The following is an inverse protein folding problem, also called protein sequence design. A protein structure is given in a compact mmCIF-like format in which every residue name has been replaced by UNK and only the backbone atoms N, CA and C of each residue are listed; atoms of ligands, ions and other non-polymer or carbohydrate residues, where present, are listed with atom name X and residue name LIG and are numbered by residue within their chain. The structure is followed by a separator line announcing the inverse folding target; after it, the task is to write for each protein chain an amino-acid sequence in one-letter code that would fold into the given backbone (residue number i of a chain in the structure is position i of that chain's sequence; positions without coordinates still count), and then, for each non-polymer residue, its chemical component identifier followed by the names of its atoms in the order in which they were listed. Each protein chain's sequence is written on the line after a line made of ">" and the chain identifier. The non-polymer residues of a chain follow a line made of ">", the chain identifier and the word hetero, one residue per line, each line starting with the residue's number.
data_IF_993687933379
#
_entry.id   IF_993687933379
#
_cell.length_a   1.000
_cell.length_b   1.000
_cell.length_c   1.000
_cell.angle_alpha   90.00
_cell.angle_beta   90.00
_cell.angle_gamma   90.00
#
_symmetry.space_group_name_H-M   'P 1'
#
loop_
_entity.id
_entity.type
_entity.pdbx_description
1 polymer ?
#
# COMPACT_ATOMS: atom_id res chain seq x y z
N UNK A 1 1.18 -16.48 6.69
CA UNK A 1 0.68 -14.87 6.36
C UNK A 1 0.74 -14.35 5.24
N UNK A 2 -0.47 -13.93 4.04
CA UNK A 2 -0.07 -13.28 3.41
C UNK A 2 -0.44 -11.94 2.97
N UNK A 3 -0.32 -11.30 2.07
CA UNK A 3 -0.94 -9.48 1.62
C UNK A 3 -1.45 -9.77 0.13
N UNK A 4 -2.24 -8.64 -0.79
CA UNK A 4 -2.68 -9.14 -1.82
C UNK A 4 -2.24 -8.10 -2.29
N UNK A 5 -1.75 -8.46 -3.57
CA UNK A 5 -1.36 -7.23 -4.52
C UNK A 5 -2.41 -6.43 -5.95
N UNK A 6 -2.44 -5.64 -6.22
CA UNK A 6 -3.65 -5.74 -7.61
C UNK A 6 -2.75 -6.42 -8.62
N UNK A 7 -4.12 -6.95 -9.24
CA UNK A 7 -4.09 -8.48 -9.98
C UNK A 7 -2.91 -7.91 -11.61
N UNK A 8 -3.01 -6.89 -11.76
CA UNK A 8 -2.69 -6.30 -13.34
C UNK A 8 -0.83 -5.97 -13.51
N UNK A 9 -1.04 -4.77 -11.98
CA UNK A 9 0.47 -4.27 -11.80
C UNK A 9 1.13 -4.71 -10.87
N UNK A 10 0.54 -5.21 -10.00
CA UNK A 10 1.16 -5.48 -8.60
C UNK A 10 1.38 -4.39 -7.49
N UNK A 11 0.66 -3.02 -7.52
CA UNK A 11 0.70 -2.25 -6.97
C UNK A 11 -0.12 -2.52 -5.77
N UNK A 12 0.03 -1.99 -4.79
CA UNK A 12 -1.10 -2.04 -3.96
C UNK A 12 -2.35 -1.38 -4.39
N UNK A 13 -3.09 -2.30 -3.31
CA UNK A 13 -4.90 -2.10 -3.94
C UNK A 13 -5.22 -1.25 -2.63
N UNK A 14 -5.93 -0.09 -3.19
CA UNK A 14 -6.35 0.55 -2.72
C UNK A 14 -7.48 0.42 -1.39
N UNK A 15 -7.67 -0.85 -1.51
CA UNK A 15 -8.51 -1.27 0.08
C UNK A 15 -7.51 -3.20 0.36
N UNK A 16 -6.64 -2.99 1.44
CA UNK A 16 -6.04 -4.49 1.71
C UNK A 16 -6.30 -5.07 1.55
N UNK A 17 -6.15 -6.62 1.43
CA UNK A 17 -6.46 -7.93 2.24
C UNK A 17 -5.50 -8.59 2.27
N UNK A 18 -5.30 -9.19 3.54
CA UNK A 18 -4.76 -10.35 4.46
C UNK A 18 -5.34 -11.23 4.73
N UNK A 19 -4.30 -12.39 4.40
CA UNK A 19 -4.85 -13.46 4.74
C UNK A 19 -3.63 -14.71 5.93
N UNK A 20 -4.20 -15.63 6.77
CA UNK A 20 -3.90 -16.86 7.01
C UNK A 20 -4.04 -17.78 6.52
N UNK A 21 -3.06 -19.26 6.49
CA UNK A 21 -3.79 -20.50 6.09
C UNK A 21 -2.74 -21.31 7.18
N UNK A 22 -3.59 -22.67 7.69
CA UNK A 22 -2.97 -23.54 8.12
C UNK A 22 -3.48 -25.03 7.95
N UNK A 23 -3.13 -26.14 8.10
CA UNK A 23 -3.65 -27.02 8.25
C UNK A 23 -3.62 -27.89 9.44
N UNK A 24 -4.87 -27.98 9.66
CA UNK A 24 -5.55 -28.48 11.12
C UNK A 24 -5.10 -29.76 10.94
N UNK A 25 -4.94 -30.28 12.50
CA UNK A 25 -4.68 -31.64 13.18
C UNK A 25 -5.66 -32.52 12.52
N UNK A 26 -6.98 -32.22 12.09
CA UNK A 26 -8.06 -32.98 11.98
C UNK A 26 -8.10 -33.18 10.39
N UNK A 27 -7.07 -32.58 9.17
CA UNK A 27 -6.22 -33.02 8.42
C UNK A 27 -7.25 -31.79 7.15
N UNK A 28 -7.62 -30.93 7.50
CA UNK A 28 -8.39 -29.80 6.78
C UNK A 28 -7.53 -28.20 6.76
N UNK A 29 -7.86 -27.92 5.21
CA UNK A 29 -7.09 -26.65 4.93
C UNK A 29 -8.06 -25.67 5.25
N UNK A 30 -7.40 -24.79 6.26
CA UNK A 30 -8.13 -23.20 6.87
C UNK A 30 -7.52 -22.26 5.97
N UNK A 31 -8.62 -21.30 5.91
CA UNK A 31 -7.80 -20.01 5.41
C UNK A 31 -8.90 -18.58 6.53
N UNK A 32 -7.91 -17.67 7.35
CA UNK A 32 -8.66 -16.63 7.14
C UNK A 32 -8.15 -15.37 7.06
N UNK A 33 -9.18 -14.98 6.25
CA UNK A 33 -8.93 -13.37 5.23
C UNK A 33 -9.30 -12.22 5.62
N UNK A 34 -9.11 -11.26 5.75
CA UNK A 34 -9.47 -10.01 6.33
C UNK A 34 -9.36 -9.07 4.95
N UNK A 35 -10.49 -8.48 4.69
CA UNK A 35 -10.79 -7.70 3.70
C UNK A 35 -11.21 -5.80 4.42
N UNK A 36 -10.30 -4.94 4.18
CA UNK A 36 -9.90 -3.82 4.34
C UNK A 36 -11.13 -3.20 3.52
N UNK A 37 -11.88 -2.19 4.09
CA UNK A 37 -12.90 -1.29 3.46
C UNK A 37 -13.26 0.09 4.66
N UNK A 38 -13.73 1.35 3.37
CA UNK A 38 -13.77 2.39 4.67
C UNK A 38 -14.83 2.14 5.60
N UNK A 39 -14.51 2.98 6.57
CA UNK A 39 -15.73 2.55 7.92
C UNK A 39 -16.88 3.07 7.35
N UNK A 40 -18.10 2.46 7.66
CA UNK A 40 -19.26 2.60 7.25
C UNK A 40 -19.36 2.34 5.85
N UNK A 41 -18.48 1.72 4.81
CA UNK A 41 -18.61 1.45 4.00
C UNK A 41 -19.79 0.53 2.97
N UNK A 42 -20.57 1.12 2.28
CA UNK A 42 -21.41 0.07 1.64
C UNK A 42 -21.16 -1.33 0.75
N UNK A 43 -21.04 -2.74 1.02
CA UNK A 43 -20.86 -3.52 0.25
C UNK A 43 -21.63 -3.91 -0.76
N UNK A 44 -20.98 -4.36 -1.66
CA UNK A 44 -21.63 -4.73 -3.02
C UNK A 44 -21.65 -6.23 -2.53
N UNK A 45 -23.28 -6.83 -2.54
CA UNK A 45 -23.55 -8.13 -2.23
C UNK A 45 -24.15 -8.75 -3.21
N UNK A 46 -23.74 -9.31 -4.25
CA UNK A 46 -24.44 -9.98 -5.62
C UNK A 46 -25.19 -11.15 -5.34
N UNK A 47 -25.43 -12.07 -4.18
CA UNK A 47 -26.04 -13.04 -3.71
C UNK A 47 -26.30 -13.41 -1.97
N UNK A 48 -26.92 -13.60 -1.43
CA UNK A 48 -26.81 -14.89 -0.38
C UNK A 48 -27.00 -16.04 -0.27
N UNK A 49 -27.25 -16.70 -2.14
CA UNK A 49 -27.87 -18.47 -2.03
C UNK A 49 -26.26 -19.11 -2.20
N UNK A 50 -26.13 -20.16 -1.82
CA UNK A 50 -25.04 -20.88 -2.19
C UNK A 50 -25.08 -21.34 -3.59
N UNK A 51 -24.40 -21.33 -4.55
CA UNK A 51 -24.20 -21.93 -5.83
C UNK A 51 -24.55 -20.98 -6.69
N UNK A 52 -24.88 -19.35 -6.46
CA UNK A 52 -25.55 -18.65 -7.24
C UNK A 52 -24.55 -17.70 -7.88
N UNK A 53 -24.53 -17.99 -8.79
CA UNK A 53 -23.22 -17.23 -10.02
C UNK A 53 -23.53 -15.43 -9.98
N UNK A 54 -24.85 -14.99 -9.72
CA UNK A 54 -24.44 -13.84 -9.38
C UNK A 54 -24.02 -13.18 -7.74
N UNK A 55 -23.15 -14.24 -7.44
CA UNK A 55 -21.93 -13.40 -6.34
C UNK A 55 -20.54 -12.80 -7.25
N UNK A 56 -20.42 -13.32 -8.19
CA UNK A 56 -19.60 -12.18 -9.29
C UNK A 56 -19.88 -11.07 -9.77
N UNK A 57 -21.40 -10.66 -9.88
CA UNK A 57 -21.60 -8.82 -9.66
C UNK A 57 -21.08 -8.37 -7.93
N UNK A 58 -20.63 -8.97 -7.42
CA UNK A 58 -20.23 -8.28 -5.97
C UNK A 58 -19.06 -8.18 -5.47
N UNK A 59 -19.01 -7.85 -4.49
CA UNK A 59 -17.36 -8.32 -3.70
C UNK A 59 -17.63 -9.75 -3.53
N UNK A 60 -16.11 -9.86 -3.73
CA UNK A 60 -15.78 -11.78 -3.62
C UNK A 60 -14.81 -12.22 -3.51
N UNK A 61 -14.35 -13.17 -2.62
CA UNK A 61 -13.10 -13.55 -2.47
C UNK A 61 -12.64 -14.68 -3.05
N UNK A 62 -12.41 -15.34 -3.68
CA UNK A 62 -11.90 -16.51 -4.22
C UNK A 62 -10.83 -17.52 -4.13
N UNK A 63 -10.60 -18.50 -3.54
CA UNK A 63 -9.60 -19.37 -3.60
C UNK A 63 -9.66 -20.30 -4.28
N UNK A 64 -8.45 -20.14 -5.18
CA UNK A 64 -7.65 -21.23 -6.50
C UNK A 64 -7.01 -22.26 -6.20
N UNK A 65 -7.15 -23.73 -5.75
CA UNK A 65 -6.43 -24.16 -5.37
C UNK A 65 -6.21 -25.17 -6.09
N UNK A 66 -5.15 -25.70 -6.66
CA UNK A 66 -4.23 -27.17 -7.42
C UNK A 66 -3.72 -27.87 -6.05
N UNK A 67 -4.14 -29.33 -6.83
CA UNK A 67 -3.40 -30.28 -6.30
C UNK A 67 -2.21 -31.15 -6.73
N UNK A 68 -1.21 -32.08 -5.88
CA UNK A 68 -0.64 -33.04 -6.59
C UNK A 68 -1.18 -34.20 -7.33
N UNK A 69 -3.03 -34.15 -7.08
CA UNK A 69 -4.02 -34.86 -7.75
C UNK A 69 -4.92 -34.57 -8.91
N UNK A 70 -4.90 -33.13 -8.45
CA UNK A 70 -5.68 -32.15 -9.19
C UNK A 70 -5.99 -30.76 -9.70
N UNK A 71 -6.06 -30.64 -11.02
CA UNK A 71 -5.53 -29.61 -12.00
C UNK A 71 -5.99 -28.14 -10.75
N UNK A 72 -7.45 -28.12 -10.78
CA UNK A 72 -7.40 -26.85 -9.61
C UNK A 72 -8.90 -26.83 -9.14
N UNK A 73 -9.10 -26.62 -7.83
CA UNK A 73 -10.60 -26.16 -7.45
C UNK A 73 -10.76 -24.63 -7.16
N UNK A 74 -12.05 -23.85 -7.64
CA UNK A 74 -12.29 -22.50 -7.13
C UNK A 74 -13.18 -22.76 -6.37
N UNK A 75 -13.18 -21.95 -5.17
CA UNK A 75 -14.27 -21.96 -3.92
C UNK A 75 -14.15 -19.78 -3.98
N UNK A 76 -15.56 -19.46 -3.88
CA UNK A 76 -15.58 -17.97 -4.26
C UNK A 76 -16.40 -17.96 -2.98
N UNK A 77 -16.10 -16.88 -2.25
CA UNK A 77 -17.27 -16.56 -0.76
C UNK A 77 -17.63 -14.82 -0.71
N UNK A 78 -18.14 -14.57 -0.81
CA UNK A 78 -18.79 -13.47 -0.37
C UNK A 78 -19.18 -12.81 1.04
N UNK A 79 -19.28 -11.26 0.73
CA UNK A 79 -19.35 -10.85 2.69
C UNK A 79 -20.74 -11.65 3.35
N UNK A 80 -21.84 -11.92 2.52
CA UNK A 80 -23.17 -12.44 3.17
C UNK A 80 -22.73 -13.84 3.70
N UNK A 81 -21.63 -14.91 3.50
CA UNK A 81 -21.33 -16.22 3.62
C UNK A 81 -21.94 -16.85 2.30
N UNK A 82 -22.26 -16.50 1.51
CA UNK A 82 -22.76 -17.28 0.51
C UNK A 82 -21.39 -17.89 -0.13
N UNK A 83 -21.46 -19.04 -0.75
CA UNK A 83 -20.05 -19.80 -1.26
C UNK A 83 -20.71 -20.64 -2.42
N UNK A 84 -19.81 -20.56 -3.83
CA UNK A 84 -20.33 -21.23 -5.12
C UNK A 84 -18.59 -22.29 -4.68
N UNK A 85 -18.78 -22.92 -5.43
CA UNK A 85 -17.70 -23.95 -5.51
C UNK A 85 -17.40 -24.59 -7.19
N UNK A 86 -16.01 -24.55 -7.57
CA UNK A 86 -15.92 -25.46 -8.73
C UNK A 86 -14.95 -26.18 -9.24
N UNK A 87 -14.97 -27.06 -9.90
CA UNK A 87 -13.91 -27.87 -10.39
C UNK A 87 -13.31 -28.01 -11.73
N UNK A 88 -12.59 -26.61 -11.79
CA UNK A 88 -11.76 -26.14 -12.94
C UNK A 88 -10.92 -27.07 -13.01
N UNK A 89 -10.55 -28.36 -13.80
CA UNK A 89 -9.89 -29.39 -13.54
C UNK A 89 -11.37 -30.07 -14.92
N UNK A 90 -12.28 -30.54 -14.60
CA UNK A 90 -13.60 -30.73 -15.02
C UNK A 90 -14.22 -29.95 -16.35
N UNK A 91 -14.45 -30.91 -17.29
CA UNK A 91 -14.99 -30.13 -18.72
C UNK A 91 -15.49 -28.90 -18.16
N UNK A 92 -16.32 -28.09 -19.02
CA UNK A 92 -16.63 -26.74 -18.63
C UNK A 92 -18.06 -26.84 -18.22
N UNK A 93 -19.03 -27.72 -18.94
CA UNK A 93 -20.18 -28.19 -18.72
C UNK A 93 -20.79 -28.57 -17.17
N UNK A 94 -19.16 -29.24 -16.56
CA UNK A 94 -19.56 -30.54 -15.32
C UNK A 94 -19.21 -29.04 -14.19
N UNK A 95 -18.33 -28.13 -14.66
CA UNK A 95 -17.75 -27.25 -12.93
C UNK A 95 -18.44 -27.00 -12.10
N UNK A 96 -20.01 -27.11 -12.12
CA UNK A 96 -20.31 -26.69 -10.99
C UNK A 96 -20.97 -28.18 -10.17
N UNK A 97 -20.72 -28.87 -10.84
CA UNK A 97 -21.32 -30.53 -10.36
C UNK A 97 -20.35 -30.62 -8.91
N UNK A 98 -19.62 -30.55 -8.51
CA UNK A 98 -18.17 -30.56 -7.90
C UNK A 98 -18.98 -30.37 -6.49
N UNK A 99 -18.97 -30.42 -5.31
CA UNK A 99 -19.01 -29.85 -3.91
C UNK A 99 -17.99 -29.85 -3.05
N UNK A 100 -17.40 -28.66 -2.60
CA UNK A 100 -16.30 -29.05 -1.53
C UNK A 100 -16.26 -29.15 -0.41
N UNK A 101 -17.83 -29.30 -0.03
CA UNK A 101 -18.04 -29.30 1.21
C UNK A 101 -17.61 -28.22 2.45
N UNK A 102 -16.92 -27.29 1.77
CA UNK A 102 -16.51 -26.39 2.57
C UNK A 102 -17.42 -25.59 4.13
N UNK A 103 -16.43 -25.36 5.22
CA UNK A 103 -17.67 -24.65 6.24
C UNK A 103 -17.02 -23.14 5.98
N UNK A 104 -17.87 -22.63 5.85
CA UNK A 104 -17.61 -20.79 5.51
C UNK A 104 -18.23 -20.33 6.88
N UNK A 105 -17.93 -19.17 7.69
CA UNK A 105 -18.18 -17.81 8.49
C UNK A 105 -17.93 -16.55 7.87
N UNK A 106 -18.59 -15.81 8.18
CA UNK A 106 -18.10 -14.15 7.42
C UNK A 106 -18.44 -13.64 8.62
N UNK A 107 -17.88 -12.05 8.77
CA UNK A 107 -18.03 -11.18 10.02
C UNK A 107 -17.66 -9.77 9.26
N UNK A 108 -18.96 -9.10 8.88
CA UNK A 108 -19.25 -7.17 8.60
C UNK A 108 -18.83 -6.74 9.68
N UNK A 109 -17.69 -5.61 9.50
CA UNK A 109 -17.11 -5.02 10.86
C UNK A 109 -17.26 -3.71 10.05
N UNK A 110 -17.11 -2.31 11.17
CA UNK A 110 -16.62 -1.32 10.61
C UNK A 110 -16.20 -0.87 9.41
N UNK A 111 -14.69 -1.36 9.36
CA UNK A 111 -13.57 -1.02 8.32
C UNK A 111 -13.41 -2.13 7.81
N UNK A 112 -13.56 -3.51 7.89
CA UNK A 112 -13.42 -4.36 7.30
C UNK A 112 -14.86 -5.44 7.23
N UNK A 113 -14.56 -6.69 6.59
CA UNK A 113 -15.15 -8.26 6.16
C UNK A 113 -14.30 -9.01 6.31
N UNK A 114 -14.66 -10.00 7.37
CA UNK A 114 -13.79 -11.19 7.16
C UNK A 114 -14.48 -12.58 6.20
N UNK A 115 -13.78 -13.50 5.85
CA UNK A 115 -13.86 -15.16 5.67
C UNK A 115 -12.85 -15.96 6.88
N UNK A 116 -13.94 -17.16 7.38
CA UNK A 116 -12.78 -18.28 7.88
C UNK A 116 -13.88 -19.02 7.20
N UNK A 117 -12.97 -20.05 6.23
CA UNK A 117 -12.94 -20.83 5.80
C UNK A 117 -12.17 -22.82 6.11
N UNK A 118 -13.15 -23.53 6.71
CA UNK A 118 -12.45 -24.73 6.83
C UNK A 118 -12.70 -25.36 5.24
N UNK A 119 -11.90 -26.23 4.65
CA UNK A 119 -11.97 -27.21 3.47
C UNK A 119 -11.49 -28.37 3.16
N UNK A 120 -12.31 -29.61 3.70
CA UNK A 120 -12.00 -30.56 3.36
C UNK A 120 -11.51 -31.31 3.00
N UNK A 121 -10.39 -32.36 3.26
CA UNK A 121 -9.50 -32.55 2.25
C UNK A 121 -9.07 -34.14 2.15
N UNK A 122 -9.49 -35.02 1.11
CA UNK A 122 -8.87 -36.32 0.78
C UNK A 122 -7.86 -36.95 0.24
N UNK A 123 -7.20 -37.88 0.36
CA UNK A 123 -6.51 -38.64 -0.37
C UNK A 123 -6.99 -39.74 -1.15
N UNK A 124 -8.23 -40.07 -1.11
CA UNK A 124 -8.79 -40.84 -1.87
C UNK A 124 -10.03 -40.64 -2.64
N UNK A 125 -9.86 -41.03 -4.14
CA UNK A 125 -10.94 -40.17 -5.65
C UNK A 125 -12.08 -41.45 -5.74
N UNK A 126 -12.12 -42.06 -4.54
CA UNK A 126 -13.42 -42.76 -4.24
C UNK A 126 -14.89 -42.02 -4.88
N UNK A 127 -14.75 -40.87 -4.27
CA UNK A 127 -15.77 -39.62 -4.71
C UNK A 127 -15.44 -38.00 -5.45
N UNK A 128 -15.10 -38.43 -6.92
CA UNK A 128 -14.40 -37.37 -7.18
C UNK A 128 -15.21 -35.95 -7.25
N UNK A 129 -16.50 -36.00 -6.71
CA UNK A 129 -17.64 -34.98 -6.91
C UNK A 129 -17.55 -34.08 -5.72
N UNK A 130 -17.01 -34.73 -4.83
CA UNK A 130 -16.97 -34.30 -3.27
C UNK A 130 -15.45 -33.67 -3.00
N UNK A 131 -15.29 -32.83 -1.97
CA UNK A 131 -14.21 -32.61 -1.21
C UNK A 131 -13.22 -32.07 -2.50
N UNK A 132 -11.61 -31.50 -1.80
CA UNK A 132 -10.74 -31.29 -2.23
C UNK A 132 -9.70 -32.81 -1.98
N UNK A 133 -9.38 -33.30 -3.57
CA UNK A 133 -8.58 -34.65 -3.56
C UNK A 133 -7.18 -33.91 -3.42
N UNK A 134 -5.83 -34.58 -2.36
CA UNK A 134 -4.61 -34.51 -2.79
C UNK A 134 -3.75 -34.88 -1.09
N UNK A 135 -2.82 -35.33 -1.25
CA UNK A 135 -2.17 -35.34 0.07
C UNK A 135 -1.68 -33.85 0.51
N UNK A 136 -1.56 -34.40 1.64
CA UNK A 136 -0.82 -32.63 2.36
C UNK A 136 0.30 -32.61 2.11
N UNK A 137 0.58 -30.95 1.48
CA UNK A 137 1.31 -30.46 0.78
C UNK A 137 2.87 -29.98 1.90
N UNK A 138 3.76 -30.44 1.29
CA UNK A 138 5.31 -30.45 2.28
C UNK A 138 6.06 -29.30 0.91
N UNK A 139 7.22 -28.93 1.55
CA UNK A 139 8.02 -28.03 0.96
C UNK A 139 8.46 -28.76 0.01
N UNK A 140 9.00 -30.12 -0.54
CA UNK A 140 9.31 -30.63 -1.16
C UNK A 140 8.20 -31.01 -2.73
N UNK A 141 7.51 -31.25 -1.92
CA UNK A 141 5.72 -31.47 -2.81
C UNK A 141 4.64 -30.55 -2.25
N UNK A 142 4.93 -28.98 -2.61
CA UNK A 142 3.92 -28.07 -2.43
C UNK A 142 2.82 -28.29 -3.35
N UNK A 143 1.38 -27.76 -2.85
CA UNK A 143 0.52 -26.85 -3.46
C UNK A 143 0.83 -25.91 -4.26
N UNK A 144 -0.20 -25.31 -5.11
CA UNK A 144 -0.32 -24.20 -5.81
C UNK A 144 -1.52 -23.69 -5.58
N UNK A 145 -1.51 -22.16 -5.56
CA UNK A 145 -2.71 -21.72 -5.15
C UNK A 145 -2.89 -20.41 -5.37
N UNK A 146 -4.11 -18.80 -5.75
CA UNK A 146 -3.70 -17.83 -5.00
C UNK A 146 -5.57 -17.80 -4.07
N UNK A 147 -5.13 -16.71 -3.26
CA UNK A 147 -6.40 -16.16 -2.87
C UNK A 147 -6.68 -15.02 -3.62
N UNK A 148 -7.44 -14.15 -3.91
CA UNK A 148 -7.94 -13.07 -4.88
C UNK A 148 -9.01 -12.58 -3.90
N UNK A 149 -9.12 -11.15 -4.59
CA UNK A 149 -10.25 -10.15 -4.41
C UNK A 149 -10.85 -9.63 -5.22
N UNK A 150 -11.97 -9.75 -5.58
CA UNK A 150 -12.88 -8.70 -6.14
C UNK A 150 -13.85 -7.71 -5.48
N UNK A 151 -13.42 -6.18 -5.92
CA UNK A 151 -13.88 -5.01 -4.91
C UNK A 151 -14.77 -4.77 -6.14
N UNK A 152 -16.16 -4.66 -6.50
CA UNK A 152 -17.06 -3.45 -7.38
C UNK A 152 -17.91 -2.42 -6.82
N UNK A 153 -17.69 -1.17 -7.22
CA UNK A 153 -18.30 -0.31 -6.87
C UNK A 153 -18.81 0.65 -7.99
N UNK A 154 -19.98 1.30 -8.10
CA UNK A 154 -20.79 2.42 -9.22
C UNK A 154 -19.32 3.06 -9.99
N UNK A 155 -18.47 3.29 -9.73
CA UNK A 155 -17.23 3.97 -10.36
C UNK A 155 -16.21 3.11 -10.70
N UNK A 156 -16.17 1.99 -10.57
CA UNK A 156 -15.18 0.55 -10.98
C UNK A 156 -15.01 -0.34 -10.18
N UNK A 157 -13.79 -1.15 -10.69
CA UNK A 157 -13.97 -2.62 -10.31
C UNK A 157 -11.85 -2.51 -9.76
N UNK A 158 -11.87 -2.76 -8.65
CA UNK A 158 -10.26 -3.42 -8.35
C UNK A 158 -10.31 -5.03 -8.11
N UNK A 159 -9.26 -5.44 -8.64
CA UNK A 159 -8.92 -6.96 -8.09
C UNK A 159 -7.88 -7.54 -8.08
N UNK A 160 -7.18 -7.72 -6.87
CA UNK A 160 -6.20 -8.29 -6.45
C UNK A 160 -5.84 -9.26 -5.80
N UNK A 161 -4.75 -9.92 -5.99
CA UNK A 161 -4.41 -11.45 -5.54
C UNK A 161 -3.05 -11.22 -4.68
N UNK A 162 -2.48 -12.71 -4.34
CA UNK A 162 -1.97 -13.03 -3.61
C UNK A 162 -0.52 -13.51 -4.40
N UNK A 163 -0.73 -14.05 -5.84
CA UNK A 163 -0.07 -13.88 -6.32
C UNK A 163 -1.07 -13.75 -8.04
N UNK A 164 0.04 -12.18 -8.21
CA UNK A 164 -1.26 -11.35 -9.15
C UNK A 164 0.04 -12.37 -10.88
N UNK A 165 -1.39 -12.00 -11.49
CA UNK A 165 -1.22 -12.78 -13.05
C UNK A 165 -0.77 -11.81 -14.07
N UNK A 166 -0.28 -10.68 -13.75
CA UNK A 166 -0.26 -9.51 -14.67
C UNK A 166 -1.45 -9.66 -16.20
N UNK A 167 -2.39 -9.92 -16.21
CA UNK A 167 -3.66 -9.65 -16.85
C UNK A 167 -4.64 -9.36 -16.04
N UNK A 168 -6.04 -9.25 -16.77
CA UNK A 168 -7.44 -8.66 -16.29
C UNK A 168 -7.96 -10.04 -15.53
N UNK A 169 -7.67 -11.49 -15.44
CA UNK A 169 -8.16 -12.27 -14.99
C UNK A 169 -7.38 -13.45 -13.92
N UNK A 170 -7.94 -14.03 -12.69
CA UNK A 170 -7.46 -14.80 -11.97
C UNK A 170 -6.77 -16.24 -12.47
N UNK A 171 -7.63 -16.83 -13.21
CA UNK A 171 -6.73 -17.75 -13.90
C UNK A 171 -5.63 -18.36 -14.81
N UNK A 172 -4.75 -17.78 -14.27
CA UNK A 172 -3.21 -18.07 -14.78
C UNK A 172 -2.64 -19.34 -13.81
N UNK A 173 -2.88 -20.43 -13.97
CA UNK A 173 -2.02 -21.11 -13.21
C UNK A 173 -0.96 -21.29 -12.96
N UNK A 174 0.12 -21.20 -14.37
CA UNK A 174 1.53 -21.10 -13.89
C UNK A 174 1.83 -19.73 -13.39
N UNK A 175 1.07 -18.74 -12.80
CA UNK A 175 1.36 -17.42 -11.83
C UNK A 175 0.50 -18.14 -10.02
N UNK A 176 0.19 -19.33 -10.02
CA UNK A 176 0.08 -19.46 -9.10
C UNK A 176 1.04 -19.29 -7.78
N UNK A 177 0.83 -19.09 -6.37
CA UNK A 177 1.70 -19.12 -5.19
C UNK A 177 2.03 -20.78 -4.48
N UNK A 178 2.98 -20.86 -4.26
CA UNK A 178 3.06 -22.64 -3.57
C UNK A 178 2.55 -22.77 -2.45
N UNK A 179 1.88 -23.58 -1.74
CA UNK A 179 1.83 -23.76 -0.51
C UNK A 179 1.85 -25.09 0.29
N UNK A 180 2.77 -24.82 1.02
CA UNK A 180 2.64 -26.04 2.00
C UNK A 180 3.10 -25.71 3.66
N UNK A 181 2.33 -26.86 4.26
CA UNK A 181 2.01 -26.57 5.83
C UNK A 181 1.09 -25.63 6.01
N UNK A 182 0.20 -24.67 5.08
CA UNK A 182 -0.25 -23.75 5.47
C UNK A 182 0.82 -22.45 5.30
N UNK A 183 1.94 -22.38 4.50
CA UNK A 183 2.82 -21.28 4.26
C UNK A 183 2.98 -21.07 2.76
N UNK A 184 3.99 -20.43 2.14
CA UNK A 184 3.84 -20.06 1.08
C UNK A 184 5.57 -19.49 0.88
N UNK A 185 6.12 -20.01 -0.31
CA UNK A 185 7.63 -20.13 -0.42
C UNK A 185 7.93 -19.52 -1.71
N UNK A 186 8.89 -18.78 -2.64
CA UNK A 186 9.12 -19.01 -3.98
C UNK A 186 10.20 -19.56 -4.12
N UNK A 187 10.23 -21.00 -4.76
CA UNK A 187 11.58 -21.86 -5.04
C UNK A 187 11.86 -20.71 -6.53
N UNK A 188 13.52 -20.85 -6.05
CA UNK A 188 14.18 -20.17 -7.04
C UNK A 188 14.62 -20.74 -8.23
N UNK A 189 13.55 -21.31 -9.35
CA UNK A 189 13.48 -22.53 -10.47
C UNK A 189 12.72 -22.75 -11.59
N UNK A 190 12.26 -20.95 -11.50
CA UNK A 190 11.87 -20.98 -12.73
C UNK A 190 12.27 -19.58 -13.41
N UNK A 191 13.02 -19.26 -14.23
CA UNK A 191 13.29 -18.07 -14.99
C UNK A 191 11.88 -17.55 -14.99
N UNK A 192 11.64 -16.23 -14.48
CA UNK A 192 10.45 -15.19 -14.42
C UNK A 192 9.98 -15.52 -15.59
N UNK A 193 9.12 -15.51 -16.41
CA UNK A 193 8.05 -14.84 -17.52
C UNK A 193 8.28 -14.05 -17.69
N UNK A 194 8.77 -13.78 -19.08
CA UNK A 194 8.96 -12.19 -18.92
C UNK A 194 7.69 -11.47 -19.86
N UNK A 195 7.14 -10.73 -18.30
CA UNK A 195 5.51 -10.27 -18.34
C UNK A 195 5.77 -8.91 -17.51
N UNK A 196 4.39 -8.26 -17.71
CA UNK A 196 4.46 -6.65 -17.23
C UNK A 196 4.93 -6.63 -15.88
N UNK A 197 5.07 -7.58 -14.63
CA UNK A 197 5.12 -7.94 -13.41
C UNK A 197 6.93 -8.10 -13.21
N UNK A 198 7.16 -8.64 -13.85
CA UNK A 198 8.89 -8.60 -13.85
C UNK A 198 9.44 -7.70 -14.42
N UNK A 199 9.62 -6.90 -15.70
CA UNK A 199 9.48 -5.74 -15.73
C UNK A 199 9.23 -4.58 -15.22
N UNK A 200 8.11 -4.55 -14.97
CA UNK A 200 7.68 -3.49 -13.46
C UNK A 200 9.11 -3.52 -12.59
N UNK A 201 9.24 -4.68 -11.84
CA UNK A 201 10.33 -5.33 -10.49
C UNK A 201 11.26 -4.31 -10.92
N UNK A 202 12.25 -5.02 -12.52
CA UNK A 202 13.08 -4.26 -12.31
C UNK A 202 12.88 -2.72 -12.99
N UNK A 203 12.55 -2.21 -12.84
CA UNK A 203 12.63 -0.47 -13.61
C UNK A 203 12.22 -0.13 -11.89
N UNK A 204 11.55 -0.69 -11.40
CA UNK A 204 11.07 -0.25 -9.97
C UNK A 204 12.85 -0.29 -9.27
N UNK A 205 13.20 -1.30 -9.16
CA UNK A 205 14.93 -1.62 -8.40
C UNK A 205 15.91 -0.62 -9.53
N UNK A 206 15.85 -0.39 -10.42
CA UNK A 206 16.90 0.66 -11.35
C UNK A 206 16.53 1.95 -10.82
N UNK A 207 14.94 2.67 -10.28
CA UNK A 207 14.44 3.27 -9.49
C UNK A 207 15.50 3.40 -8.34
N UNK A 208 14.93 2.50 -7.03
CA UNK A 208 15.49 1.73 -5.65
C UNK A 208 17.38 2.25 -5.64
N UNK A 209 17.58 1.97 -6.60
CA UNK A 209 19.44 2.09 -6.53
C UNK A 209 20.13 3.21 -7.34
N UNK A 210 18.81 4.44 -7.40
CA UNK A 210 19.11 6.10 -8.04
C UNK A 210 19.26 5.89 -9.09
N UNK A 211 19.20 5.03 -9.97
CA UNK A 211 19.25 4.92 -11.58
C UNK A 211 18.03 5.55 -12.71
N UNK A 212 17.89 6.99 -12.36
CA UNK A 212 16.86 7.72 -12.63
C UNK A 212 16.55 7.40 -14.15
N UNK A 213 17.71 7.67 -14.80
CA UNK A 213 17.91 7.82 -16.47
C UNK A 213 17.11 6.36 -16.86
N UNK A 214 18.48 5.44 -16.40
CA UNK A 214 17.62 3.83 -16.37
C UNK A 214 16.30 3.20 -16.09
N UNK A 215 15.78 3.96 -15.42
CA UNK A 215 14.11 3.70 -14.59
C UNK A 215 13.13 4.15 -15.87
N UNK A 216 13.52 5.49 -15.64
CA UNK A 216 12.60 6.58 -16.84
C UNK A 216 12.97 5.42 -18.26
N UNK A 217 14.13 5.06 -18.71
CA UNK A 217 13.85 4.81 -19.83
C UNK A 217 13.20 3.01 -20.05
N UNK A 218 13.44 2.45 -19.05
CA UNK A 218 12.40 0.82 -18.43
C UNK A 218 11.14 1.17 -19.02
N UNK A 219 10.69 2.49 -17.62
CA UNK A 219 8.98 2.02 -17.97
C UNK A 219 9.14 2.42 -18.78
N UNK A 220 9.12 3.90 -19.97
CA UNK A 220 9.07 4.45 -20.88
C UNK A 220 8.72 3.03 -21.90
N UNK A 221 9.62 2.15 -22.04
CA UNK A 221 9.70 1.12 -23.27
C UNK A 221 8.21 0.35 -23.01
N UNK A 222 8.24 -0.16 -21.31
CA UNK A 222 7.46 -0.78 -20.90
C UNK A 222 5.93 -0.14 -21.37
N UNK A 223 5.61 1.02 -20.97
CA UNK A 223 4.19 1.22 -21.26
C UNK A 223 4.29 1.26 -22.87
N UNK A 224 5.29 1.44 -24.24
CA UNK A 224 5.01 1.36 -24.81
C UNK A 224 4.37 -0.08 -26.13
N UNK A 225 4.52 -0.80 -24.83
CA UNK A 225 4.53 -2.15 -25.19
C UNK A 225 5.37 -2.34 -26.55
N UNK A 226 6.45 -2.44 -26.61
CA UNK A 226 7.29 -2.67 -27.30
C UNK A 226 8.17 -4.11 -26.65
N UNK A 227 7.45 -5.02 -26.12
CA UNK A 227 7.71 -6.15 -25.44
C UNK A 227 6.75 -7.36 -26.15
N UNK A 228 7.86 -8.52 -26.97
CA UNK A 228 7.18 -9.55 -27.70
C UNK A 228 5.87 -9.96 -27.12
N UNK A 229 4.99 -10.33 -28.32
CA UNK A 229 3.70 -11.13 -27.12
C UNK A 229 3.13 -10.57 -26.29
N UNK A 230 3.67 -9.18 -25.77
CA UNK A 230 2.73 -8.28 -24.76
C UNK A 230 1.93 -7.38 -24.49
N UNK A 231 0.40 -8.09 -24.96
CA UNK A 231 -0.54 -6.67 -25.00
C UNK A 231 -0.96 -6.18 -23.43
N UNK A 232 -0.53 -5.04 -23.95
CA UNK A 232 -0.86 -4.62 -22.04
C UNK A 232 -2.27 -3.89 -21.99
N UNK A 233 -2.72 -3.91 -21.16
CA UNK A 233 -3.84 -3.18 -20.89
C UNK A 233 -4.22 -1.89 -20.44
N UNK A 234 -4.99 -0.98 -20.17
CA UNK A 234 -4.68 0.71 -20.24
C UNK A 234 -4.28 0.85 -18.97
N UNK A 235 -4.72 -0.08 -17.99
CA UNK A 235 -4.23 0.10 -16.89
C UNK A 235 -2.64 0.20 -16.40
N UNK A 236 -2.25 -1.10 -16.74
CA UNK A 236 -0.73 -1.53 -17.02
C UNK A 236 0.20 -0.34 -17.67
N UNK A 237 -0.66 0.21 -19.23
CA UNK A 237 0.16 1.33 -19.74
C UNK A 237 0.08 2.55 -18.75
N UNK A 238 -0.60 2.99 -18.23
CA UNK A 238 -0.82 4.25 -17.29
C UNK A 238 0.12 3.82 -16.26
N UNK A 239 -0.30 2.91 -15.37
CA UNK A 239 0.96 2.67 -14.27
C UNK A 239 2.53 2.56 -14.58
N UNK A 240 2.68 1.72 -16.03
CA UNK A 240 4.10 2.30 -16.17
C UNK A 240 4.63 3.75 -16.60
N UNK A 241 3.39 4.87 -17.27
CA UNK A 241 3.76 6.35 -17.80
C UNK A 241 3.73 6.84 -15.81
N UNK A 242 2.88 6.53 -15.15
CA UNK A 242 3.22 7.54 -13.93
C UNK A 242 4.38 7.14 -13.10
N UNK A 243 4.79 5.83 -13.48
CA UNK A 243 6.20 5.72 -12.63
C UNK A 243 7.27 6.24 -13.69
N UNK A 244 6.96 6.53 -14.51
CA UNK A 244 7.65 7.10 -15.54
C UNK A 244 7.89 8.27 -15.31
N UNK A 245 6.64 9.23 -14.94
CA UNK A 245 6.59 10.59 -14.73
C UNK A 245 7.44 11.32 -13.16
N UNK A 246 7.61 9.74 -12.50
CA UNK A 246 7.77 10.14 -11.18
C UNK A 246 9.63 10.23 -11.28
N UNK A 247 9.49 9.21 -12.33
CA UNK A 247 11.63 9.45 -12.47
C UNK A 247 11.94 10.44 -13.28
N UNK A 248 10.98 10.88 -14.79
CA UNK A 248 11.14 12.15 -15.15
C UNK A 248 10.92 13.73 -13.78
N UNK A 249 10.37 13.90 -13.32
CA UNK A 249 10.30 14.80 -12.31
C UNK A 249 11.54 14.73 -11.13
N UNK A 250 12.27 13.58 -10.67
CA UNK A 250 12.82 13.30 -9.96
C UNK A 250 14.45 14.07 -10.50
N UNK A 251 14.24 13.49 -12.09
CA UNK A 251 15.46 13.97 -13.02
C UNK A 251 15.21 15.52 -13.18
N UNK A 252 14.12 16.31 -12.78
CA UNK A 252 13.93 17.77 -12.73
C UNK A 252 13.59 18.00 -14.51
N UNK A 253 12.86 17.19 -15.36
CA UNK A 253 12.51 17.54 -16.18
C UNK A 253 11.25 17.21 -17.13
N UNK A 254 11.01 18.76 -16.94
CA UNK A 254 9.30 18.69 -16.83
C UNK A 254 8.53 18.65 -18.01
N UNK A 255 8.98 18.60 -19.02
CA UNK A 255 8.51 18.45 -20.40
C UNK A 255 8.10 17.54 -20.67
N UNK A 256 9.02 16.46 -20.55
CA UNK A 256 9.18 14.98 -20.15
C UNK A 256 8.02 14.36 -19.38
N UNK A 257 8.14 14.93 -18.38
CA UNK A 257 6.62 14.42 -17.13
C UNK A 257 5.47 15.41 -17.70
N UNK A 258 5.52 16.19 -18.57
CA UNK A 258 4.01 16.77 -19.06
C UNK A 258 3.99 15.67 -20.44
N UNK A 259 4.35 15.01 -21.03
CA UNK A 259 4.53 14.22 -22.27
C UNK A 259 4.02 12.63 -21.84
N UNK A 260 4.52 12.60 -20.43
CA UNK A 260 4.13 11.22 -20.44
C UNK A 260 2.78 11.37 -19.47
N UNK A 261 2.27 12.70 -19.20
CA UNK A 261 0.85 12.75 -18.86
C UNK A 261 -0.29 12.27 -19.77
N UNK A 262 0.33 13.07 -21.09
CA UNK A 262 -0.79 13.36 -22.37
C UNK A 262 -0.84 11.92 -22.85
N UNK A 263 0.26 10.96 -22.75
CA UNK A 263 0.17 9.46 -22.98
C UNK A 263 -0.52 8.36 -22.67
N UNK A 264 -0.51 9.18 -20.79
CA UNK A 264 -1.65 8.05 -20.15
C UNK A 264 -3.15 7.43 -20.87
N UNK A 265 -3.41 6.76 -20.96
CA UNK A 265 -4.74 6.45 -21.28
C UNK A 265 -6.04 6.70 -20.31
N UNK A 266 -5.94 6.29 -19.14
CA UNK A 266 -6.70 6.62 -17.85
C UNK A 266 -6.58 7.81 -17.38
N UNK A 267 -8.07 8.78 -18.00
CA UNK A 267 -8.28 9.83 -17.93
C UNK A 267 -7.53 10.14 -16.15
N UNK A 268 -7.98 9.67 -14.94
CA UNK A 268 -8.17 9.89 -13.75
C UNK A 268 -6.43 9.57 -13.39
N UNK A 269 -5.77 8.80 -14.14
CA UNK A 269 -4.36 8.78 -13.98
C UNK A 269 -3.56 9.99 -15.01
N UNK A 270 -3.86 10.20 -15.73
CA UNK A 270 -3.25 11.35 -16.46
C UNK A 270 -3.61 12.66 -15.99
N UNK A 271 -4.58 13.24 -15.31
CA UNK A 271 -5.14 14.02 -14.16
C UNK A 271 -4.29 14.22 -13.40
N UNK A 272 -3.67 12.71 -12.52
CA UNK A 272 -2.74 12.60 -11.24
C UNK A 272 -1.39 12.97 -11.56
N UNK A 273 -0.86 12.18 -12.87
CA UNK A 273 0.64 13.01 -13.15
C UNK A 273 0.59 14.45 -13.31
N UNK A 274 -0.56 15.51 -14.10
CA UNK A 274 -0.84 16.50 -14.64
C UNK A 274 -0.58 17.54 -13.14
N UNK A 275 -1.41 16.88 -11.88
CA UNK A 275 -1.55 17.58 -10.86
C UNK A 275 0.05 17.72 -9.90
N UNK A 276 0.82 16.18 -10.05
CA UNK A 276 1.86 15.59 -9.34
C UNK A 276 3.07 16.73 -10.12
N UNK A 277 2.98 16.71 -11.54
CA UNK A 277 3.89 17.57 -12.30
C UNK A 277 3.66 18.94 -11.67
N UNK A 278 2.45 19.98 -11.49
CA UNK A 278 2.69 21.45 -11.03
C UNK A 278 3.17 21.64 -9.54
N UNK A 279 2.66 20.35 -8.75
CA UNK A 279 2.81 20.57 -7.80
C UNK A 279 4.87 20.55 -7.28
N UNK A 280 5.34 19.38 -8.11
CA UNK A 280 6.96 19.79 -8.21
C UNK A 280 7.35 21.13 -8.72
N UNK A 281 6.59 21.50 -9.70
CA UNK A 281 6.89 22.84 -10.38
C UNK A 281 6.63 24.30 -9.38
N UNK A 282 5.66 24.12 -8.28
CA UNK A 282 5.30 25.30 -7.91
C UNK A 282 4.17 25.77 -8.28
N UNK A 283 3.51 25.33 -9.18
CA UNK A 283 2.38 25.84 -9.76
C UNK A 283 1.04 25.45 -9.53
N UNK A 284 0.87 25.65 -8.32
CA UNK A 284 -0.18 25.95 -7.76
C UNK A 284 -1.18 26.90 -8.55
N UNK A 285 -1.56 28.13 -8.80
CA UNK A 285 -2.61 28.84 -9.57
C UNK A 285 -2.91 27.54 -10.88
N UNK A 286 -2.29 27.47 -11.41
CA UNK A 286 -2.39 26.40 -12.67
C UNK A 286 -2.98 25.59 -11.85
N UNK A 287 -2.90 24.73 -11.29
CA UNK A 287 -3.62 23.80 -10.47
C UNK A 287 -5.10 23.74 -10.29
N UNK A 288 -4.97 24.64 -9.48
CA UNK A 288 -6.28 25.59 -9.11
C UNK A 288 -7.38 25.82 -10.02
N UNK A 289 -6.96 26.45 -11.56
CA UNK A 289 -7.57 26.21 -12.46
C UNK A 289 -7.99 25.37 -13.06
N UNK A 290 -7.22 24.02 -12.84
CA UNK A 290 -7.49 23.48 -13.84
C UNK A 290 -8.26 21.93 -12.74
N UNK A 291 -7.80 22.08 -11.71
CA UNK A 291 -8.73 20.90 -10.56
C UNK A 291 -8.75 21.69 -9.32
N UNK A 292 -8.80 23.06 -9.03
CA UNK A 292 -9.64 23.60 -7.88
C UNK A 292 -11.35 23.11 -7.54
N UNK A 293 -12.09 22.88 -8.63
CA UNK A 293 -13.52 22.55 -8.86
C UNK A 293 -13.53 20.67 -9.42
N UNK A 294 -12.33 19.82 -9.53
CA UNK A 294 -12.37 18.67 -10.16
C UNK A 294 -13.40 17.97 -8.94
N UNK A 295 -14.46 17.63 -8.93
CA UNK A 295 -15.17 15.95 -8.57
C UNK A 295 -14.30 14.64 -9.07
N UNK A 296 -13.44 14.71 -7.59
CA UNK A 296 -12.90 13.39 -7.41
C UNK A 296 -13.88 12.18 -6.72
N UNK A 297 -15.05 12.32 -6.56
CA UNK A 297 -15.86 11.43 -6.06
C UNK A 297 -16.38 10.24 -7.25
N UNK A 298 -16.18 11.28 -8.76
CA UNK A 298 -16.70 10.54 -10.10
C UNK A 298 -15.46 9.84 -10.76
N UNK A 299 -14.38 10.16 -9.80
CA UNK A 299 -13.07 9.19 -10.31
C UNK A 299 -13.08 7.69 -10.47
N UNK A 300 -12.43 6.34 -10.51
CA UNK A 300 -12.58 5.33 -9.91
C UNK A 300 -12.09 5.37 -8.51
N UNK A 301 -13.21 4.51 -7.60
CA UNK A 301 -12.89 4.96 -6.17
C UNK A 301 -10.73 4.65 -5.72
N UNK A 302 -9.97 3.72 -6.52
CA UNK A 302 -8.97 3.09 -6.39
C UNK A 302 -8.09 4.14 -6.81
N UNK A 303 -8.03 5.43 -7.22
CA UNK A 303 -7.77 6.42 -7.86
C UNK A 303 -8.09 7.54 -6.93
N UNK A 304 -9.50 8.16 -6.79
CA UNK A 304 -10.18 9.25 -6.49
C UNK A 304 -9.75 10.06 -4.85
N UNK A 305 -8.61 8.79 -3.83
CA UNK A 305 -8.06 9.05 -2.67
C UNK A 305 -6.85 9.86 -3.25
N UNK A 306 -6.01 10.03 -4.30
CA UNK A 306 -4.90 10.55 -4.88
C UNK A 306 -5.26 11.60 -4.84
N UNK A 307 -6.05 12.16 -5.88
CA UNK A 307 -6.47 13.36 -6.44
C UNK A 307 -6.67 14.72 -5.69
N UNK A 308 -7.80 13.52 -4.26
CA UNK A 308 -7.97 14.20 -2.68
C UNK A 308 -6.62 14.73 -2.79
N UNK A 309 -6.01 13.70 -2.51
CA UNK A 309 -4.24 14.06 -1.67
C UNK A 309 -3.86 15.21 -2.32
N UNK A 310 -3.33 15.34 -3.63
CA UNK A 310 -2.65 16.32 -4.33
C UNK A 310 -3.39 17.85 -4.35
N UNK A 311 -4.91 17.32 -4.86
CA UNK A 311 -5.44 19.05 -4.17
C UNK A 311 -5.50 19.42 -2.62
N UNK A 312 -5.44 18.76 -1.70
CA UNK A 312 -5.25 19.09 -0.54
C UNK A 312 -3.91 19.97 -0.25
N UNK A 313 -2.59 18.88 -1.17
CA UNK A 313 -1.42 19.40 -0.60
C UNK A 313 -1.27 21.10 -1.56
N UNK A 314 -2.05 21.03 -2.48
CA UNK A 314 -1.56 22.18 -2.98
C UNK A 314 -2.89 23.45 -2.10
N UNK A 315 -3.63 22.99 -1.43
CA UNK A 315 -4.19 24.20 -0.90
C UNK A 315 -3.33 24.60 0.61
N UNK A 316 -2.73 23.18 1.04
CA UNK A 316 -2.00 23.17 2.11
C UNK A 316 -0.47 24.15 1.91
N UNK A 317 -0.22 24.17 0.47
CA UNK A 317 0.75 24.75 -0.11
C UNK A 317 0.72 26.31 -0.05
N UNK A 318 -0.57 26.86 0.01
CA UNK A 318 -1.16 27.70 -0.57
C UNK A 318 -1.85 28.70 0.92
N UNK A 319 -1.63 27.76 1.97
CA UNK A 319 -2.01 28.61 3.30
C UNK A 319 -3.50 28.47 3.14
N UNK A 320 -4.56 27.69 2.42
CA UNK A 320 -5.41 27.49 2.43
C UNK A 320 -6.38 26.24 3.59
N UNK A 321 -6.00 26.62 4.95
CA UNK A 321 -5.49 25.16 5.58
C UNK A 321 -6.86 24.53 5.63
N UNK A 322 -8.64 25.28 5.85
CA UNK A 322 -9.46 24.62 6.00
C UNK A 322 -9.75 23.72 4.47
N UNK A 323 -9.45 24.41 3.44
CA UNK A 323 -9.88 23.52 2.49
C UNK A 323 -8.89 22.08 2.04
N UNK A 324 -7.37 22.18 2.52
CA UNK A 324 -6.46 21.16 2.60
C UNK A 324 -6.84 20.08 3.80
N UNK A 325 -7.70 20.99 4.81
CA UNK A 325 -8.21 19.68 5.63
C UNK A 325 -9.50 18.83 5.16
N UNK A 326 -10.43 19.43 4.34
CA UNK A 326 -11.19 18.78 4.05
C UNK A 326 -10.89 17.92 3.21
N UNK A 327 -9.91 17.94 2.06
CA UNK A 327 -9.32 17.18 1.17
C UNK A 327 -8.65 16.15 1.61
N UNK A 328 -7.78 16.60 2.69
CA UNK A 328 -6.77 15.33 3.43
C UNK A 328 -7.86 14.31 3.85
N UNK A 329 -8.91 14.38 4.54
CA UNK A 329 -9.75 13.73 5.32
C UNK A 329 -10.82 12.89 3.96
N UNK A 330 -10.93 13.23 3.07
CA UNK A 330 -11.80 12.73 2.18
C UNK A 330 -10.91 11.43 1.62
N UNK A 331 -9.36 12.15 1.19
CA UNK A 331 -8.55 10.96 1.13
C UNK A 331 -7.86 9.69 1.91
N UNK A 332 -7.82 9.82 3.43
CA UNK A 332 -7.79 9.55 4.40
C UNK A 332 -9.07 8.38 4.47
N UNK A 333 -10.14 8.54 3.97
CA UNK A 333 -11.40 7.93 3.83
C UNK A 333 -10.97 7.07 2.98
N UNK A 334 -10.55 7.16 1.82
CA UNK A 334 -10.73 6.51 0.39
C UNK A 334 -9.20 5.51 0.32
N UNK A 335 -7.91 5.79 1.29
CA UNK A 335 -7.02 4.86 1.20
C UNK A 335 -6.99 4.25 2.64
N UNK A 336 -6.86 2.70 1.98
CA UNK A 336 -6.46 2.33 3.04
C UNK A 336 -5.00 1.24 3.52
N UNK A 337 -4.36 1.79 2.19
CA UNK A 337 -3.00 1.36 2.34
C UNK A 337 -2.07 2.04 3.58
N UNK A 338 -1.58 1.57 4.34
CA UNK A 338 -0.91 1.75 5.85
C UNK A 338 0.40 3.10 5.47
N UNK A 339 0.84 2.69 4.32
CA UNK A 339 2.11 3.70 4.39
C UNK A 339 1.38 5.01 3.67
N UNK A 340 0.46 4.86 2.40
CA UNK A 340 -0.13 5.91 1.95
C UNK A 340 -0.99 6.95 3.42
N UNK A 341 -1.31 6.27 3.71
CA UNK A 341 -2.28 6.80 5.34
C UNK A 341 -1.45 7.40 5.96
N UNK A 342 -0.19 6.88 6.31
CA UNK A 342 0.89 7.43 7.08
C UNK A 342 1.53 8.86 6.67
N UNK A 343 1.55 8.67 5.48
CA UNK A 343 1.79 10.11 4.29
C UNK A 343 1.14 11.09 4.81
N UNK A 344 -0.37 11.15 4.42
CA UNK A 344 -1.81 11.17 4.79
C UNK A 344 -1.66 12.05 6.24
N UNK A 345 -1.77 11.47 7.06
CA UNK A 345 -1.72 11.65 8.48
C UNK A 345 -0.28 12.86 8.89
N UNK A 346 0.97 12.50 8.36
CA UNK A 346 1.94 13.79 8.56
C UNK A 346 1.53 14.47 7.42
N UNK A 347 1.14 14.73 6.02
CA UNK A 347 0.15 16.31 5.93
C UNK A 347 -0.87 16.94 6.50
N UNK A 348 -1.53 16.36 7.09
CA UNK A 348 -2.79 16.64 7.95
C UNK A 348 -2.16 17.22 9.26
N UNK A 349 -0.87 16.24 10.08
CA UNK A 349 -0.40 17.26 10.97
C UNK A 349 0.08 18.46 10.65
N UNK A 350 0.74 18.51 9.45
CA UNK A 350 1.55 19.68 9.42
C UNK A 350 0.56 20.86 8.79
N UNK A 351 -0.68 20.46 7.95
CA UNK A 351 -1.58 21.24 7.78
C UNK A 351 -2.06 22.09 8.86
N UNK A 352 -2.75 21.18 10.15
CA UNK A 352 -2.81 21.45 11.15
C UNK A 352 -2.36 22.61 11.83
N UNK A 353 -1.04 21.71 12.30
CA UNK A 353 -0.21 22.81 13.15
C UNK A 353 0.07 24.46 12.09
N UNK A 354 0.78 24.26 11.21
CA UNK A 354 0.95 25.77 9.65
C UNK A 354 0.08 26.62 9.96
N UNK A 355 -1.49 26.14 9.20
CA UNK A 355 -2.09 26.29 8.50
C UNK A 355 -3.29 26.92 9.57
N UNK A 356 -3.73 25.91 10.17
CA UNK A 356 -4.75 26.07 10.94
C UNK A 356 -4.56 26.77 12.58
N UNK A 357 -3.12 26.08 13.16
CA UNK A 357 -2.69 27.04 14.14
C UNK A 357 -3.05 26.34 15.12
N UNK A 358 -3.59 24.43 14.88
CA UNK A 358 -3.77 23.83 15.86
C UNK A 358 -2.87 22.72 16.43
N UNK A 359 -1.96 23.12 16.75
CA UNK A 359 -0.95 22.27 17.58
C UNK A 359 -1.79 20.94 18.58
N UNK A 360 -3.05 21.13 19.25
CA UNK A 360 -3.36 19.70 19.73
C UNK A 360 -3.98 18.20 18.50
N UNK A 361 -4.74 19.26 18.09
CA UNK A 361 -4.74 18.61 16.33
C UNK A 361 -3.98 17.85 15.61
N UNK A 362 -2.91 18.74 15.74
CA UNK A 362 -1.54 18.44 15.16
C UNK A 362 -1.06 16.99 15.31
N UNK A 363 -1.15 17.35 17.02
CA UNK A 363 -0.55 15.78 18.03
C UNK A 363 -1.25 15.27 17.19
N UNK A 364 -2.55 14.90 17.58
CA UNK A 364 -3.79 13.90 17.23
C UNK A 364 -3.20 13.44 16.04
N UNK A 365 -3.15 14.18 14.87
CA UNK A 365 -2.72 13.25 13.52
C UNK A 365 -1.55 12.15 13.25
N UNK A 366 -0.73 13.29 14.58
CA UNK A 366 1.00 12.53 14.16
C UNK A 366 0.93 11.31 15.05
N UNK A 367 0.06 10.93 16.47
CA UNK A 367 -0.41 10.12 16.90
C UNK A 367 -0.52 8.72 16.49
N UNK A 368 -0.95 8.59 15.30
CA UNK A 368 -1.19 7.97 14.00
C UNK A 368 -0.64 6.97 13.29
N UNK A 369 1.18 8.06 13.45
CA UNK A 369 2.07 7.50 13.28
C UNK A 369 3.11 7.13 14.03
N UNK A 370 3.48 7.61 15.25
CA UNK A 370 3.86 7.89 16.12
C UNK A 370 3.56 6.70 17.26
N UNK A 371 2.45 6.07 17.18
CA UNK A 371 2.32 4.69 18.41
C UNK A 371 3.30 3.31 17.65
N UNK A 372 3.54 3.61 16.28
CA UNK A 372 3.79 2.13 15.11
C UNK A 372 5.34 2.60 15.28
N UNK A 373 5.76 3.65 15.74
CA UNK A 373 7.42 4.27 15.43
C UNK A 373 8.26 3.45 15.53
N UNK A 374 7.85 2.74 16.75
CA UNK A 374 8.94 2.23 17.30
C UNK A 374 9.67 0.71 16.74
N UNK A 375 8.53 0.31 15.60
CA UNK A 375 9.19 -0.65 14.60
C UNK A 375 9.04 -0.52 13.24
N UNK A 376 9.23 0.85 12.72
CA UNK A 376 8.93 1.59 11.49
C UNK A 376 10.31 3.18 11.69
N UNK A 377 11.54 2.71 10.70
CA UNK A 377 12.19 3.57 10.71
C UNK A 377 12.30 3.75 9.31
N UNK A 378 10.91 4.29 8.67
CA UNK A 378 10.91 5.62 7.23
C UNK A 378 10.95 6.60 7.68
N UNK A 379 10.94 7.66 6.26
CA UNK A 379 10.74 8.62 6.84
C UNK A 379 10.18 9.52 7.21
N UNK A 380 8.87 8.97 6.67
CA UNK A 380 7.59 9.23 7.50
C UNK A 380 7.80 9.27 8.98
N UNK A 381 7.80 8.17 9.40
CA UNK A 381 7.84 7.90 10.88
C UNK A 381 8.67 9.09 11.49
N UNK A 382 9.94 9.07 10.89
CA UNK A 382 10.99 9.80 11.85
C UNK A 382 10.25 11.54 11.98
N UNK A 383 9.99 12.04 10.52
CA UNK A 383 9.36 13.79 11.00
C UNK A 383 8.38 13.65 11.53
N UNK A 384 7.06 12.25 11.91
CA UNK A 384 5.99 12.24 12.85
C UNK A 384 6.45 12.27 14.05
N UNK A 385 7.68 11.87 14.62
CA UNK A 385 8.65 11.76 15.64
C UNK A 385 9.05 13.25 16.49
N UNK A 386 9.80 13.82 14.84
CA UNK A 386 10.49 14.94 15.03
C UNK A 386 9.12 16.14 15.56
N UNK A 387 8.21 16.00 14.95
CA UNK A 387 7.24 17.10 14.88
C UNK A 387 6.58 17.33 16.56
N UNK A 388 6.31 16.07 16.54
CA UNK A 388 5.83 15.51 17.69
C UNK A 388 6.21 16.54 19.08
N UNK A 389 7.61 15.93 18.83
CA UNK A 389 8.53 16.12 20.01
C UNK A 389 8.54 18.32 19.41
N UNK A 390 9.35 18.32 18.78
CA UNK A 390 8.74 19.98 18.63
C UNK A 390 7.52 20.40 19.12
N UNK A 391 6.94 20.37 19.11
CA UNK A 391 5.39 21.18 19.29
C UNK A 391 5.23 20.85 21.24
N UNK A 392 5.83 19.25 21.42
CA UNK A 392 5.40 19.13 23.08
C UNK A 392 6.85 20.28 23.47
N UNK A 393 7.76 20.29 23.17
CA UNK A 393 8.24 21.23 23.49
C UNK A 393 8.07 23.01 23.85
N UNK A 394 7.73 23.20 22.30
CA UNK A 394 6.94 24.67 22.55
C UNK A 394 5.63 24.76 23.71
N UNK A 395 5.07 23.77 23.86
CA UNK A 395 4.27 23.28 25.12
C UNK A 395 4.80 23.28 25.92
N UNK A 396 6.10 23.80 26.40
CA UNK A 396 7.25 23.08 27.62
C UNK A 396 6.76 21.98 28.09
N UNK A 397 6.62 20.88 27.61
CA UNK A 397 6.06 19.69 27.60
C UNK A 397 7.50 18.25 27.80
N UNK A 398 8.35 18.85 28.48
CA UNK A 398 9.57 18.56 28.13
C UNK A 398 9.94 16.99 28.31
N UNK A 399 9.46 16.84 29.16
CA UNK A 399 9.14 15.14 29.74
C UNK A 399 8.61 14.11 28.28
N UNK A 400 7.73 14.65 28.22
CA UNK A 400 7.04 13.71 26.81
C UNK A 400 7.86 14.55 25.43
N UNK A 401 8.43 15.17 25.04
CA UNK A 401 9.47 15.61 24.24
C UNK A 401 10.44 14.74 24.33
N UNK A 402 10.51 14.71 25.28
CA UNK A 402 12.08 13.66 25.32
C UNK A 402 11.66 12.21 25.57
N UNK A 403 11.09 11.58 25.78
CA UNK A 403 10.01 10.41 25.56
C UNK A 403 9.76 9.97 24.46
N UNK A 404 8.95 11.06 23.67
CA UNK A 404 8.88 10.86 22.17
C UNK A 404 10.45 10.45 21.54
N UNK A 405 11.27 10.94 21.72
CA UNK A 405 12.30 11.31 20.75
C UNK A 405 13.29 9.79 21.09
N UNK A 406 12.84 9.38 22.55
CA UNK A 406 13.50 8.02 23.03
C UNK A 406 12.83 6.88 22.71
N UNK A 407 11.75 7.12 21.60
CA UNK A 407 11.36 5.84 20.83
C UNK A 407 12.02 4.97 20.08
N UNK A 408 13.42 5.87 19.29
CA UNK A 408 14.14 5.60 18.82
C UNK A 408 15.67 4.98 19.48
N UNK A 409 16.26 4.17 19.61
CA UNK A 409 17.60 4.55 20.31
C UNK A 409 18.54 5.31 19.23
N UNK A 410 18.89 6.44 19.41
CA UNK A 410 19.44 7.65 18.87
C UNK A 410 21.17 7.11 18.34
N UNK A 411 21.54 6.61 19.28
CA UNK A 411 23.02 5.81 18.82
C UNK A 411 22.95 5.18 17.71
N UNK A 412 22.12 4.39 17.37
CA UNK A 412 21.94 3.36 16.28
C UNK A 412 21.85 3.57 15.20
N UNK A 413 21.29 4.98 15.13
CA UNK A 413 20.64 5.43 14.28
C UNK A 413 22.15 6.16 13.55
N UNK A 414 22.11 5.93 12.22
CA UNK A 414 23.01 6.95 11.15
C UNK A 414 21.97 7.89 9.98
N UNK A 415 23.16 8.95 9.54
CA UNK A 415 22.92 9.31 8.50
C UNK A 415 22.01 10.99 8.87
N UNK A 416 21.11 11.59 8.00
CA UNK A 416 20.73 12.51 8.56
C UNK A 416 19.57 12.38 8.87
N UNK A 417 18.68 11.28 9.70
CA UNK A 417 18.19 10.90 10.99
C UNK A 417 18.51 11.11 12.05
N UNK A 418 19.75 10.67 12.09
CA UNK A 418 20.69 10.58 13.48
C UNK A 418 20.32 12.30 13.82
N UNK A 419 21.18 13.16 13.11
CA UNK A 419 21.24 14.19 12.71
C UNK A 419 20.25 15.18 13.36
N UNK A 420 19.02 15.31 12.63
CA UNK A 420 18.20 15.69 12.89
C UNK A 420 17.10 15.55 13.86
N UNK A 421 17.13 14.26 14.72
CA UNK A 421 16.76 13.62 15.85
C UNK A 421 17.55 14.32 17.51
N UNK A 422 19.06 14.22 16.70
CA UNK A 422 19.71 14.46 18.09
C UNK A 422 19.69 16.47 18.07
N UNK A 423 19.78 16.89 16.67
CA UNK A 423 19.10 18.33 17.35
C UNK A 423 17.54 18.78 17.96
N UNK A 424 16.90 17.78 17.30
CA UNK A 424 15.74 18.24 18.06
C UNK A 424 15.79 17.92 19.47
N UNK A 425 16.40 16.54 20.33
CA UNK A 425 17.07 16.87 21.49
C UNK A 425 17.47 17.53 22.21
N UNK A 426 18.75 18.13 21.26
CA UNK A 426 19.79 19.27 22.08
C UNK A 426 18.55 20.53 22.20
N UNK A 427 17.90 21.00 21.53
CA UNK A 427 17.19 21.86 21.64
C UNK A 427 16.37 21.56 23.04
N UNK A 428 15.36 20.24 22.67
CA UNK A 428 14.61 20.38 23.99
C UNK A 428 15.24 20.09 25.41
N UNK A 429 16.79 19.53 25.51
CA UNK A 429 17.40 19.77 26.75
C UNK A 429 17.68 20.96 27.00
N UNK A 430 17.98 21.56 25.96
CA UNK A 430 18.32 23.04 26.62
C UNK A 430 17.20 23.68 26.62
N UNK A 431 16.03 23.72 26.24
CA UNK A 431 14.89 24.48 26.49
C UNK A 431 14.57 23.56 28.27
N UNK A 432 14.54 22.63 28.44
CA UNK A 432 14.44 21.80 29.70
C UNK A 432 15.46 22.57 30.89
N UNK A 433 16.50 23.25 30.51
CA UNK A 433 17.53 23.77 31.50
C UNK A 433 18.54 23.12 31.76
N UNK A 434 18.45 21.76 30.51
CA UNK A 434 19.49 20.44 30.97
C UNK A 434 20.27 20.69 30.20
N UNK A 435 21.78 22.03 30.57
CA UNK A 435 22.84 22.97 29.37
C UNK A 435 23.59 21.57 29.18
N UNK A 436 24.05 20.52 30.08
CA UNK A 436 25.34 20.14 29.93
C UNK A 436 25.30 18.86 28.78
N UNK A 437 23.70 18.63 28.96
CA UNK A 437 22.85 17.03 28.37
C UNK A 437 22.80 17.47 26.57
N UNK A 438 22.38 18.68 26.98
CA UNK A 438 22.41 19.88 25.62
C UNK A 438 23.36 19.83 24.54
N UNK A 439 24.38 19.71 25.21
CA UNK A 439 25.98 20.89 24.74
C UNK A 439 26.31 19.01 24.41
N UNK A 440 26.52 17.63 24.81
CA UNK A 440 26.25 16.62 24.37
C UNK A 440 26.07 16.43 23.22
N UNK A 441 24.06 16.16 23.19
CA UNK A 441 23.75 15.83 22.20
C UNK A 441 23.61 17.02 20.57
N UNK A 442 24.63 18.18 20.96
CA UNK A 442 24.44 18.74 19.96
C UNK A 442 26.18 18.19 19.51
N UNK A 443 26.62 18.24 20.46
CA UNK A 443 28.38 17.20 19.92
C UNK A 443 27.83 16.34 18.83
N UNK A 444 26.78 15.27 19.28
CA UNK A 444 26.42 14.31 18.62
C UNK A 444 25.89 14.89 17.11
N UNK A 445 25.53 15.93 16.90
CA UNK A 445 25.14 16.38 15.54
C UNK A 445 26.21 16.58 14.55
N UNK A 446 27.10 17.28 15.11
CA UNK A 446 28.49 17.62 14.78
C UNK A 446 29.24 16.53 14.40
N UNK A 447 29.45 15.26 15.06
CA UNK A 447 30.31 14.09 14.52
C UNK A 447 29.45 13.31 13.51
N UNK A 448 27.94 12.93 13.23
CA UNK A 448 27.38 12.87 12.41
C UNK A 448 27.46 13.29 10.84
N UNK A 449 28.22 12.73 9.91
CA UNK A 449 28.75 13.54 8.62
C UNK A 449 27.32 13.64 8.19
N UNK A 450 26.25 12.85 7.80
CA UNK A 450 24.44 12.83 7.37
C UNK A 450 24.55 13.85 7.81
N UNK A 451 24.51 14.54 9.10
CA UNK A 451 23.65 15.65 9.44
C UNK A 451 23.64 16.84 8.37
N UNK A 452 22.59 17.46 8.42
CA UNK A 452 22.35 18.62 6.94
C UNK A 452 23.23 19.54 7.83
N UNK A 453 23.26 20.61 6.60
CA UNK A 453 24.26 21.86 6.81
C UNK A 453 23.69 22.91 7.65
N UNK A 454 22.26 22.87 8.13
CA UNK A 454 21.80 23.96 8.64
C UNK A 454 21.61 23.38 10.30
N UNK A 455 21.44 21.84 10.72
CA UNK A 455 21.36 21.22 11.74
C UNK A 455 22.79 21.91 12.37
N UNK A 456 23.72 21.25 11.88
CA UNK A 456 25.38 21.69 12.06
C UNK A 456 26.06 23.32 12.16
N UNK A 457 24.86 23.66 11.77
CA UNK A 457 25.44 25.03 11.65
C UNK A 457 24.52 25.67 12.88
N UNK A 458 23.40 25.60 13.25
CA UNK A 458 22.72 25.38 14.85
C UNK A 458 23.58 25.43 15.81
N UNK A 459 24.13 23.73 15.45
CA UNK A 459 24.60 22.97 16.75
C UNK A 459 25.53 24.02 16.68
N UNK A 460 26.87 23.93 15.87
CA UNK A 460 28.03 24.98 16.16
C UNK A 460 27.49 26.09 17.21
N UNK A 461 26.51 27.26 16.36
CA UNK A 461 26.30 28.29 17.19
C UNK A 461 25.43 28.14 18.94
N UNK A 462 24.99 26.91 18.66
CA UNK A 462 24.31 26.83 20.25
C UNK A 462 25.65 26.35 20.95
N UNK A 463 26.43 25.35 21.05
CA UNK A 463 27.66 25.15 21.37
C UNK A 463 28.42 26.52 21.56
N UNK A 464 29.00 27.45 20.67
CA UNK A 464 29.44 28.88 20.81
C UNK A 464 28.89 29.99 22.14
N UNK A 465 27.63 29.10 22.11
CA UNK A 465 26.66 30.43 22.82
C UNK A 465 26.44 30.10 24.37
N UNK A 466 26.89 28.84 24.60
CA UNK A 466 27.17 28.14 25.91
C UNK A 466 28.46 28.07 26.44
N UNK A 467 29.53 28.58 25.69
CA UNK A 467 30.96 28.99 26.29
C UNK A 467 31.16 29.97 26.50
N UNK A 468 30.45 30.95 26.73
CA UNK A 468 30.18 32.57 26.78
C UNK A 468 29.18 32.66 28.12
#
# INVERSE_FOLDING_TARGET
>A
HGSLRELQTGRAPSYGTTFKAAWGEDGNLYFAIRCDEPAGGKLNIGTTRREDQAIWYGDVVEILLETDSHSYYQLAVNPAGALIDLDRGAARSAWFGWDSQAEVATQIADDHWTVEIRIPVVQDENDPLHQVVGRKPSSSLPWHFNVCRQRIRDNGSELSAFSPTGTSAFHKTLKFGQLYEGRSHRFDHADDEVDFLSQSREAAQLRRQGKLDEALAAWTSLASGELPDLKLTDLQKSFALEQAAECARSLRQPDRAAELAEAAPLAAVAKTIRMENLLAQRKLTELFEQFGEEDFSAWPFWKAGEGYALRGQAHSLAGQGKQAEADFLQALELTTDRQARDNLWLATGANRYHNLKDAEQALAAYRHIVERAKNNFGATAFRAVQHTASILREQKKYDESLATLHIYELPELRGYWRGALYRTLADTLKAAGKQKDAEAAYGEVLKEKGSSKSDRQAAEEALKAGAN
#
